data_IF_531275023495
#
_entry.id   IF_531275023495
#
_cell.length_a   1.000
_cell.length_b   1.000
_cell.length_c   1.000
_cell.angle_alpha   90.00
_cell.angle_beta   90.00
_cell.angle_gamma   90.00
#
_symmetry.space_group_name_H-M   'P 1'
#
loop_
_entity.id
_entity.type
_entity.pdbx_description
1 polymer ?
#
# COMPACT_ATOMS: atom_id res chain seq x y z
N UNK A 1 -11.45 2.67 1.87
CA UNK A 1 -10.62 1.95 0.68
C UNK A 1 -9.59 1.49 1.19
N UNK A 2 -8.87 2.60 2.05
CA UNK A 2 -7.48 2.34 2.58
C UNK A 2 -7.60 1.47 3.66
N UNK A 3 -8.34 1.70 4.41
CA UNK A 3 -8.96 0.63 5.57
C UNK A 3 -9.03 -0.81 5.33
N UNK A 4 -9.56 -0.96 4.05
CA UNK A 4 -10.03 -2.10 3.18
C UNK A 4 -8.16 -2.48 3.00
N UNK A 5 -7.60 -2.06 2.17
CA UNK A 5 -6.23 -2.36 2.07
C UNK A 5 -5.91 -2.90 3.09
N UNK A 6 -5.86 -2.16 4.47
CA UNK A 6 -4.64 -2.82 5.28
C UNK A 6 -5.05 -3.76 5.90
N UNK A 7 -6.86 -3.90 6.15
CA UNK A 7 -7.71 -5.12 6.25
C UNK A 7 -7.05 -6.48 5.68
N UNK A 8 -7.27 -6.52 4.33
CA UNK A 8 -6.56 -7.71 3.60
C UNK A 8 -5.52 -7.71 3.35
N UNK A 9 -4.74 -6.49 3.76
CA UNK A 9 -2.92 -7.00 4.02
C UNK A 9 -2.92 -7.76 4.96
N UNK A 10 -3.44 -7.61 6.16
CA UNK A 10 -3.45 -8.27 7.85
C UNK A 10 -3.89 -9.47 7.29
N UNK A 11 -4.86 -9.98 7.04
CA UNK A 11 -5.41 -11.03 6.84
C UNK A 11 -4.81 -12.16 6.62
N UNK A 12 -3.64 -11.35 5.02
CA UNK A 12 -2.65 -12.35 4.70
C UNK A 12 -1.32 -12.71 5.02
N UNK A 13 -1.01 -11.62 6.00
CA UNK A 13 0.26 -11.19 6.64
C UNK A 13 0.82 -11.24 8.04
N UNK A 14 1.58 -12.02 8.15
CA UNK A 14 1.57 -11.96 9.99
C UNK A 14 2.15 -10.68 10.22
N UNK A 15 2.38 -9.65 9.16
CA UNK A 15 3.32 -8.28 9.65
C UNK A 15 2.09 -7.71 8.93
N UNK A 16 1.69 -6.56 10.17
CA UNK A 16 1.36 -5.05 9.59
C UNK A 16 1.93 -4.61 8.33
N UNK A 17 1.41 -3.32 8.02
CA UNK A 17 1.96 -2.46 7.24
C UNK A 17 2.47 -1.14 8.04
N UNK A 18 1.66 -0.89 9.10
CA UNK A 18 1.60 0.40 9.93
C UNK A 18 1.35 -0.67 11.32
N UNK A 19 2.03 0.41 12.21
CA UNK A 19 2.20 0.35 13.57
C UNK A 19 0.97 0.85 14.32
N UNK A 20 1.03 0.31 15.50
CA UNK A 20 -0.23 1.04 16.72
C UNK A 20 0.43 2.55 16.60
N UNK A 21 -0.06 3.56 17.03
CA UNK A 21 -0.14 5.23 16.73
C UNK A 21 -0.84 5.64 18.14
N UNK A 22 0.41 6.55 19.24
CA UNK A 22 -1.09 7.07 20.06
C UNK A 22 -0.91 8.47 19.79
N UNK A 23 -0.95 8.81 18.55
CA UNK A 23 -1.56 10.36 17.98
C UNK A 23 -0.39 11.48 18.03
N UNK A 24 0.90 11.12 18.71
CA UNK A 24 1.67 12.13 18.56
C UNK A 24 2.49 12.58 17.15
N UNK A 25 3.03 13.81 17.24
CA UNK A 25 3.78 14.67 15.93
C UNK A 25 5.20 13.52 15.47
N UNK A 26 5.42 12.45 16.17
CA UNK A 26 6.77 11.29 15.64
C UNK A 26 5.59 10.23 14.93
N UNK A 27 5.18 9.95 15.91
CA UNK A 27 4.24 8.91 15.17
C UNK A 27 3.33 9.20 13.76
N UNK A 28 2.59 10.22 13.72
CA UNK A 28 2.40 11.33 12.32
C UNK A 28 3.41 10.93 10.92
N UNK A 29 4.75 11.56 11.65
CA UNK A 29 6.27 11.45 10.65
C UNK A 29 6.52 9.68 10.26
N UNK A 30 6.32 9.26 11.60
CA UNK A 30 6.96 7.44 11.41
C UNK A 30 5.87 7.10 10.46
N UNK A 31 4.59 7.26 10.24
CA UNK A 31 3.60 6.73 9.40
C UNK A 31 3.80 7.40 8.13
N UNK A 32 3.73 8.58 7.71
CA UNK A 32 3.98 8.98 6.45
C UNK A 32 5.67 8.65 5.63
N UNK A 33 6.58 8.43 6.86
CA UNK A 33 7.82 7.56 6.39
C UNK A 33 7.70 6.52 6.02
N UNK A 34 6.57 5.48 6.68
CA UNK A 34 6.37 4.22 5.79
C UNK A 34 5.44 4.19 4.57
N UNK A 35 4.98 5.05 4.51
CA UNK A 35 3.84 5.45 2.98
C UNK A 35 4.55 5.35 1.75
N UNK A 36 5.57 6.41 2.07
CA UNK A 36 6.87 6.91 1.06
C UNK A 36 7.59 5.72 1.01
N UNK A 37 8.37 4.92 1.93
CA UNK A 37 8.98 3.31 1.46
C UNK A 37 7.76 2.45 1.27
N UNK A 38 6.84 2.26 0.88
CA UNK A 38 5.82 1.47 0.67
C UNK A 38 5.13 2.12 -0.83
N UNK A 39 4.86 3.50 -0.77
CA UNK A 39 3.82 3.73 -2.29
C UNK A 39 4.94 4.92 -2.78
N UNK A 40 6.07 4.82 -2.86
CA UNK A 40 7.33 6.12 -2.78
C UNK A 40 6.80 7.27 -2.57
N UNK A 41 7.44 8.76 -3.56
CA UNK A 41 7.10 9.99 -2.71
C UNK A 41 5.83 10.09 -3.16
N UNK A 42 5.19 10.91 -2.20
CA UNK A 42 3.85 11.36 -2.80
C UNK A 42 4.03 12.42 -4.52
N UNK A 43 2.87 12.51 -5.31
CA UNK A 43 2.52 13.82 -5.42
C UNK A 43 2.77 15.28 -5.44
N UNK A 44 3.61 16.05 -5.98
CA UNK A 44 3.54 17.49 -5.52
C UNK A 44 1.83 17.90 -5.60
N UNK A 45 1.41 17.37 -6.37
CA UNK A 45 -0.08 18.49 -6.07
C UNK A 45 -1.08 17.87 -5.01
N UNK A 46 -0.80 16.60 -4.17
CA UNK A 46 -1.42 15.88 -3.47
C UNK A 46 -0.37 17.10 -2.24
N UNK A 47 0.50 17.05 -2.14
CA UNK A 47 1.34 18.15 -0.95
C UNK A 47 0.92 19.68 -0.78
N UNK A 48 0.62 19.78 -2.12
CA UNK A 48 -0.37 21.27 -1.98
C UNK A 48 -1.68 21.07 -1.86
N UNK A 49 -2.25 20.07 -1.74
CA UNK A 49 -4.11 20.36 -1.30
C UNK A 49 -3.59 20.60 0.64
N UNK A 50 -2.20 20.63 1.22
CA UNK A 50 -2.66 20.83 2.41
C UNK A 50 -1.23 21.67 3.19
N UNK A 51 -1.37 22.71 3.88
CA UNK A 51 0.17 23.51 4.55
C UNK A 51 0.15 22.56 5.37
N UNK A 52 -0.42 21.63 5.95
CA UNK A 52 0.32 21.05 6.59
C UNK A 52 1.44 20.28 6.31
N UNK A 53 1.79 19.65 4.94
CA UNK A 53 2.58 18.75 4.30
C UNK A 53 4.28 19.57 4.54
N UNK A 54 3.81 20.94 4.76
CA UNK A 54 5.53 21.91 5.03
C UNK A 54 5.52 21.12 6.78
N UNK A 55 5.37 20.52 7.30
CA UNK A 55 6.11 20.41 8.26
C UNK A 55 7.08 18.37 8.24
N UNK A 56 6.75 17.99 6.68
CA UNK A 56 7.46 17.11 6.88
C UNK A 56 7.63 16.73 5.08
N UNK A 57 7.53 17.50 4.42
CA UNK A 57 8.04 18.15 2.96
C UNK A 57 8.51 19.49 3.15
N UNK A 58 9.38 19.52 1.70
CA UNK A 58 9.86 21.16 1.59
C UNK A 58 9.73 21.40 0.56
N UNK A 59 9.91 22.63 -0.07
CA UNK A 59 8.99 22.92 -1.25
C UNK A 59 9.08 21.79 -2.40
N UNK A 60 10.01 21.79 -2.81
CA UNK A 60 10.31 20.38 -3.67
C UNK A 60 10.05 19.22 -3.34
N UNK A 61 9.15 18.78 -2.33
CA UNK A 61 8.73 17.48 -1.95
C UNK A 61 9.56 16.23 -1.44
N UNK A 62 10.84 16.60 -1.66
CA UNK A 62 11.83 16.20 -0.51
C UNK A 62 11.56 15.71 1.07
N UNK A 63 11.81 14.98 1.31
CA UNK A 63 11.24 14.43 3.00
C UNK A 63 12.45 15.21 3.92
N UNK A 64 11.58 15.52 4.43
CA UNK A 64 12.49 16.33 5.80
C UNK A 64 11.88 16.12 7.04
N UNK A 65 10.75 15.61 7.16
CA UNK A 65 10.86 14.75 8.50
C UNK A 65 11.40 14.36 9.28
N UNK A 66 10.94 14.38 10.92
CA UNK A 66 12.37 14.21 11.99
C UNK A 66 12.60 12.34 11.71
N UNK A 67 11.51 11.45 11.23
CA UNK A 67 11.96 10.21 11.31
C UNK A 67 12.67 9.86 9.72
N UNK A 68 14.23 8.82 9.88
CA UNK A 68 14.48 8.90 8.63
C UNK A 68 13.10 7.95 7.56
N UNK A 69 13.81 8.30 6.34
CA UNK A 69 12.78 7.42 5.39
C UNK A 69 13.21 5.73 5.60
N UNK A 70 12.44 4.27 5.54
CA UNK A 70 12.92 3.00 5.80
C UNK A 70 14.11 2.81 4.03
N UNK A 71 14.51 1.98 4.38
CA UNK A 71 15.14 1.56 3.64
C UNK A 71 14.78 1.42 2.02
N UNK A 72 15.39 1.37 1.17
CA UNK A 72 14.74 0.83 -0.33
C UNK A 72 14.57 -0.73 -0.76
N UNK A 73 14.71 -1.43 0.49
CA UNK A 73 14.04 -2.93 0.95
C UNK A 73 12.84 -2.94 1.32
N UNK A 74 12.16 -2.21 1.86
CA UNK A 74 10.80 -1.92 2.30
C UNK A 74 10.22 -1.59 1.76
N UNK A 75 9.34 -2.42 0.73
CA UNK A 75 8.58 -2.39 -0.21
C UNK A 75 7.40 -3.21 -0.17
N UNK A 76 6.25 -3.33 -0.84
CA UNK A 76 4.92 -4.39 -0.93
C UNK A 76 5.90 -5.37 -1.14
N UNK A 77 6.86 -5.72 -2.75
CA UNK A 77 6.62 -7.15 -2.72
C UNK A 77 7.81 -7.13 -1.23
N UNK A 78 8.48 -6.71 -0.71
CA UNK A 78 9.62 -6.88 0.06
C UNK A 78 8.64 -8.21 1.55
N UNK A 79 7.73 -7.07 1.51
CA UNK A 79 6.74 -7.62 2.76
C UNK A 79 5.80 -8.58 2.32
N UNK A 80 5.00 -8.77 1.06
CA UNK A 80 4.66 -9.46 0.62
C UNK A 80 4.43 -10.96 1.34
N UNK A 81 3.12 -11.54 1.77
CA UNK A 81 3.09 -13.26 1.95
C UNK A 81 4.03 -14.14 1.49
N UNK A 82 4.88 -14.82 1.85
CA UNK A 82 5.20 -16.16 1.26
C UNK A 82 4.48 -17.05 0.35
N UNK A 83 3.19 -16.79 0.81
CA UNK A 83 1.94 -17.87 0.45
C UNK A 83 1.68 -17.27 -0.77
N UNK A 84 1.68 -16.14 -1.16
CA UNK A 84 1.39 -15.23 -2.72
C UNK A 84 2.53 -15.39 -3.60
N UNK A 85 2.85 -16.19 -4.75
CA UNK A 85 3.82 -16.56 -5.70
C UNK A 85 3.17 -16.23 -7.11
N UNK A 86 4.00 -16.14 -8.02
CA UNK A 86 4.08 -16.15 -9.20
C UNK A 86 2.23 -15.01 -9.75
N UNK A 87 1.99 -15.55 -10.45
CA UNK A 87 0.78 -14.66 -11.26
C UNK A 87 -0.23 -13.63 -9.85
N UNK A 88 -0.38 -14.80 -8.95
CA UNK A 88 -1.23 -14.37 -8.12
C UNK A 88 -0.74 -13.38 -7.00
N UNK A 89 1.04 -13.32 -7.06
CA UNK A 89 1.45 -11.96 -6.13
C UNK A 89 1.45 -11.09 -6.97
N UNK A 90 1.65 -10.73 -8.06
CA UNK A 90 1.55 -9.90 -9.22
C UNK A 90 0.14 -9.13 -9.20
N UNK A 91 -0.60 -10.41 -9.43
CA UNK A 91 -2.19 -9.34 -9.10
C UNK A 91 -2.53 -8.87 -7.75
N UNK A 92 -2.11 -9.13 -6.99
CA UNK A 92 -2.01 -8.86 -5.26
C UNK A 92 -0.91 -7.92 -5.08
N UNK A 93 -0.34 -7.52 -5.71
CA UNK A 93 0.58 -6.47 -5.43
C UNK A 93 -0.23 -4.95 -6.33
N UNK A 94 -0.53 -5.45 -7.16
CA UNK A 94 -1.33 -4.52 -8.42
C UNK A 94 -2.61 -3.83 -7.44
N UNK A 95 -3.21 -4.68 -6.91
CA UNK A 95 -4.47 -4.69 -6.26
C UNK A 95 -4.36 -3.67 -4.58
N UNK A 96 -3.15 -3.79 -4.49
CA UNK A 96 -2.60 -2.73 -3.05
C UNK A 96 -2.40 -1.89 -3.49
N UNK A 97 -1.76 -1.47 -4.64
CA UNK A 97 -1.35 -0.45 -5.21
C UNK A 97 -2.52 0.64 -5.76
N UNK A 98 -3.68 -0.09 -6.23
CA UNK A 98 -4.57 0.96 -6.42
C UNK A 98 -5.16 1.01 -5.30
N UNK A 99 -5.22 0.60 -4.28
CA UNK A 99 -6.17 0.86 -3.17
C UNK A 99 -5.33 1.64 -2.29
N UNK A 100 -4.14 1.19 -1.85
CA UNK A 100 -2.93 2.20 -0.84
C UNK A 100 -2.71 3.55 -2.07
N UNK A 101 -3.36 4.03 -2.19
CA UNK A 101 -2.84 5.41 -2.75
C UNK A 101 -2.42 6.99 -2.31
N UNK A 102 -1.39 7.81 -2.42
CA UNK A 102 -1.64 8.92 -1.79
C UNK A 102 -2.73 9.58 -2.13
N UNK A 103 -3.09 9.82 -3.02
CA UNK A 103 -4.47 10.75 -3.35
C UNK A 103 -5.58 9.69 -3.26
N UNK A 104 -6.48 10.24 -2.55
CA UNK A 104 -7.89 9.74 -2.35
C UNK A 104 -8.95 9.68 -3.14
N UNK A 105 -8.32 10.11 -4.41
CA UNK A 105 -9.55 10.25 -6.02
C UNK A 105 -8.77 9.17 -6.51
N UNK A 106 -7.61 9.11 -6.47
CA UNK A 106 -7.24 8.03 -7.66
C UNK A 106 -7.22 6.45 -6.72
N UNK A 107 -7.56 6.05 -5.66
CA UNK A 107 -7.94 4.73 -4.95
C UNK A 107 -9.18 4.48 -6.20
N UNK A 108 -8.73 3.21 -6.20
CA UNK A 108 -9.99 2.30 -6.38
C UNK A 108 -11.39 2.47 -5.74
N UNK A 109 -12.17 2.83 -6.26
CA UNK A 109 -13.81 2.80 -5.49
C UNK A 109 -14.28 1.41 -5.62
N UNK A 110 -15.10 1.44 -4.44
CA UNK A 110 -15.92 -0.40 -3.95
C UNK A 110 -15.72 -1.37 -5.53
N UNK A 111 -16.72 -0.52 -6.24
CA UNK A 111 -17.33 -0.84 -7.57
C UNK A 111 -16.22 -1.42 -8.50
N UNK A 112 -14.97 -0.61 -8.77
CA UNK A 112 -13.93 -1.13 -9.50
C UNK A 112 -13.25 -2.16 -8.84
N UNK A 113 -12.78 -2.12 -7.06
CA UNK A 113 -12.32 -3.32 -6.82
C UNK A 113 -12.78 -4.58 -6.87
N UNK A 114 -13.96 -4.62 -6.61
CA UNK A 114 -14.79 -5.93 -6.91
C UNK A 114 -14.83 -6.67 -7.79
N UNK A 115 -14.30 -5.73 -9.12
CA UNK A 115 -13.87 -6.18 -10.55
C UNK A 115 -12.64 -6.42 -10.77
N UNK A 116 -11.45 -6.41 -9.96
CA UNK A 116 -10.55 -6.38 -10.30
C UNK A 116 -9.92 -7.66 -10.06
N UNK A 117 -8.96 -7.74 -10.71
CA UNK A 117 -8.68 -9.47 -11.55
C UNK A 117 -8.07 -10.08 -10.32
N UNK A 118 -7.83 -9.42 -9.42
CA UNK A 118 -7.24 -10.27 -8.05
C UNK A 118 -8.17 -10.54 -7.01
N UNK A 119 -9.45 -10.21 -7.19
CA UNK A 119 -10.55 -10.51 -6.05
C UNK A 119 -11.51 -11.59 -7.01
N UNK A 120 -11.35 -11.36 -8.25
CA UNK A 120 -12.32 -12.72 -9.15
C UNK A 120 -11.70 -13.18 -9.73
N UNK A 121 -10.47 -13.87 -9.03
CA UNK A 121 -9.06 -14.97 -9.39
C UNK A 121 -10.27 -16.49 -9.55
N UNK A 122 -10.61 -16.58 -10.56
CA UNK A 122 -11.04 -18.08 -10.99
C UNK A 122 -9.93 -18.82 -10.11
N UNK A 123 -10.14 -19.85 -9.48
CA UNK A 123 -9.19 -20.93 -8.91
C UNK A 123 -8.93 -21.32 -9.97
N UNK A 124 -7.91 -21.00 -11.21
CA UNK A 124 -7.38 -21.75 -12.36
C UNK A 124 -6.43 -23.38 -11.12
N UNK A 125 -7.76 -24.48 -11.11
CA UNK A 125 -7.37 -25.90 -10.60
C UNK A 125 -5.84 -25.95 -10.98
N UNK A 126 -4.88 -25.58 -10.40
CA UNK A 126 -3.70 -26.42 -10.20
C UNK A 126 -4.36 -28.28 -9.92
N UNK A 127 -4.30 -28.81 -11.19
CA UNK A 127 -4.56 -29.84 -11.31
C UNK A 127 -5.82 -30.83 -10.75
N UNK A 128 -6.66 -31.12 -11.92
CA UNK A 128 -7.52 -32.03 -12.29
C UNK A 128 -7.86 -32.11 -13.41
N UNK A 129 -7.23 -33.71 -13.82
CA UNK A 129 -7.64 -33.92 -15.34
C UNK A 129 -8.84 -33.47 -15.98
N UNK A 130 -9.06 -33.42 -17.40
CA UNK A 130 -10.06 -33.54 -17.81
C UNK A 130 -10.46 -34.96 -18.02
N UNK A 131 -11.65 -35.81 -17.22
CA UNK A 131 -12.21 -36.94 -17.63
C UNK A 131 -12.99 -36.54 -18.98
N UNK A 132 -12.49 -37.29 -19.74
CA UNK A 132 -13.34 -37.47 -20.97
C UNK A 132 -14.33 -36.96 -21.51
#
# INVERSE_FOLDING_TARGET
>A
MWCLGLTIWRMLSTKSLFGHYNGTDLDEARHLSLMVGLLGPPPLSFLKKSEKALKYWDSDGKWKGPIPLPPPTHTLEALCPKSLQGKAKVMFLDFMRKILHWDPEERLYPGSAWHHPWVHREVENDGLVSVE
#
